data_IF_386383599946
#
_entry.id   IF_386383599946
#
_cell.length_a   1.000
_cell.length_b   1.000
_cell.length_c   1.000
_cell.angle_alpha   90.00
_cell.angle_beta   90.00
_cell.angle_gamma   90.00
#
_symmetry.space_group_name_H-M   'P 1'
#
loop_
_entity.id
_entity.type
_entity.pdbx_description
1 polymer ?
#
# COMPACT_ATOMS: atom_id res chain seq x y z
N UNK A 1 3.33 -8.56 -24.16
CA UNK A 1 4.41 -8.39 -23.40
C UNK A 1 4.18 -8.55 -21.75
N UNK A 2 4.41 -9.56 -21.01
CA UNK A 2 4.58 -9.78 -19.77
C UNK A 2 5.85 -9.74 -19.36
N UNK A 3 6.04 -8.54 -18.50
CA UNK A 3 7.16 -8.39 -17.95
C UNK A 3 7.40 -9.02 -16.33
N UNK A 4 8.13 -10.74 -15.85
CA UNK A 4 7.65 -10.79 -14.92
C UNK A 4 7.88 -9.87 -13.67
N UNK A 5 7.35 -9.64 -12.66
CA UNK A 5 7.43 -8.81 -12.06
C UNK A 5 7.72 -9.53 -10.94
N UNK A 6 9.02 -9.56 -10.52
CA UNK A 6 9.45 -10.28 -9.07
C UNK A 6 9.17 -8.86 -8.36
N UNK A 7 7.85 -9.66 -7.56
CA UNK A 7 7.68 -8.81 -6.63
C UNK A 7 9.12 -7.97 -5.81
N UNK A 8 8.79 -7.04 -5.14
CA UNK A 8 9.68 -6.26 -4.27
C UNK A 8 9.79 -7.34 -3.17
N UNK A 9 10.74 -7.39 -2.18
CA UNK A 9 10.99 -8.43 -1.33
C UNK A 9 10.18 -7.46 0.18
N UNK A 10 9.12 -8.67 0.26
CA UNK A 10 7.90 -8.51 1.55
C UNK A 10 7.92 -7.19 2.73
N UNK A 11 7.77 -6.29 1.45
CA UNK A 11 8.39 -5.55 2.11
C UNK A 11 6.80 -4.75 3.55
N UNK A 12 5.62 -5.70 3.52
CA UNK A 12 4.71 -5.79 4.50
C UNK A 12 5.35 -5.34 5.95
N UNK A 13 4.79 -4.27 6.55
CA UNK A 13 4.99 -3.90 7.96
C UNK A 13 6.42 -3.47 8.64
N UNK A 14 7.63 -3.35 7.52
CA UNK A 14 9.00 -3.00 7.73
C UNK A 14 8.37 -1.54 8.41
N UNK A 15 9.65 -1.52 9.37
CA UNK A 15 9.75 -0.39 10.00
C UNK A 15 10.46 0.17 9.40
N UNK A 16 10.65 1.86 9.19
CA UNK A 16 11.58 2.43 8.39
C UNK A 16 12.24 3.10 9.07
N UNK A 17 13.36 2.92 9.62
CA UNK A 17 14.72 3.62 10.04
C UNK A 17 13.93 3.31 11.72
N UNK A 18 14.86 3.80 12.88
CA UNK A 18 14.50 3.39 14.20
C UNK A 18 13.16 3.06 14.76
N UNK A 19 12.78 2.23 15.61
CA UNK A 19 11.80 2.36 16.58
C UNK A 19 11.06 4.10 16.85
N UNK A 20 9.87 4.47 16.36
CA UNK A 20 9.56 5.54 16.97
C UNK A 20 8.85 5.61 18.01
N UNK A 21 9.25 7.17 18.92
CA UNK A 21 8.52 7.41 20.00
C UNK A 21 7.22 7.32 20.25
N UNK A 22 6.44 8.11 18.66
CA UNK A 22 4.91 7.81 19.10
C UNK A 22 4.51 7.55 17.39
N UNK A 23 3.10 7.07 17.72
CA UNK A 23 3.09 6.31 16.47
C UNK A 23 1.75 7.52 15.73
N UNK A 24 1.45 7.86 15.04
CA UNK A 24 1.11 8.79 14.11
C UNK A 24 -0.07 8.10 13.02
N UNK A 25 -0.96 7.70 13.20
CA UNK A 25 -2.12 7.69 11.75
C UNK A 25 -2.54 8.73 10.87
N UNK A 26 -2.04 8.55 9.52
CA UNK A 26 -3.45 9.56 8.66
C UNK A 26 -4.01 8.97 7.64
N UNK A 27 -5.29 9.34 7.37
CA UNK A 27 -5.82 8.73 6.67
C UNK A 27 -6.90 10.16 4.92
N UNK A 28 -6.06 9.30 3.73
CA UNK A 28 -6.62 10.40 3.29
C UNK A 28 -6.88 9.69 1.89
N UNK A 29 -8.49 10.48 0.99
CA UNK A 29 -8.71 9.69 0.01
C UNK A 29 -7.47 10.23 -1.59
N UNK A 30 -7.49 8.93 -2.19
CA UNK A 30 -7.05 8.47 -3.18
C UNK A 30 -7.45 9.08 -4.79
N UNK A 31 -7.34 10.46 -5.58
CA UNK A 31 -7.83 10.87 -6.66
C UNK A 31 -7.46 10.27 -7.54
N UNK A 32 -7.08 8.44 -7.56
CA UNK A 32 -6.51 7.42 -8.56
C UNK A 32 -7.83 6.28 -8.68
N UNK A 33 -7.74 5.79 -10.04
CA UNK A 33 -7.98 4.77 -9.65
C UNK A 33 -7.22 3.49 -9.05
N UNK A 34 -7.24 2.70 -7.94
CA UNK A 34 -6.24 2.04 -7.55
C UNK A 34 -6.31 0.04 -8.15
N UNK A 35 -5.83 -0.38 -8.43
CA UNK A 35 -6.03 -2.12 -8.47
C UNK A 35 -4.84 -2.60 -7.88
N UNK A 36 -5.22 -3.71 -7.28
CA UNK A 36 -4.10 -5.06 -6.66
C UNK A 36 -4.24 -6.78 -7.67
N UNK A 37 -3.23 -7.23 -7.56
CA UNK A 37 -3.02 -7.93 -8.87
C UNK A 37 -2.54 -9.12 -8.14
N UNK A 38 -2.85 -9.83 -8.47
CA UNK A 38 -2.54 -11.76 -7.96
C UNK A 38 -2.46 -12.85 -9.24
N UNK A 39 -1.28 -12.88 -9.42
CA UNK A 39 -0.93 -13.58 -10.57
C UNK A 39 -1.14 -13.04 -12.08
N UNK A 40 -1.05 -11.69 -11.76
CA UNK A 40 -1.89 -10.80 -12.97
C UNK A 40 -3.27 -10.15 -13.46
N UNK A 41 -4.20 -10.95 -12.16
CA UNK A 41 -5.58 -11.03 -11.78
C UNK A 41 -5.73 -9.80 -11.50
N UNK A 42 -6.73 -8.83 -11.88
CA UNK A 42 -7.09 -7.62 -10.90
C UNK A 42 -7.94 -8.61 -9.34
N UNK A 43 -7.52 -8.51 -8.22
CA UNK A 43 -8.35 -9.14 -7.34
C UNK A 43 -9.38 -7.85 -6.27
N UNK A 44 -8.95 -6.20 -6.91
CA UNK A 44 -9.33 -5.40 -6.01
C UNK A 44 -9.01 -4.21 -6.73
N UNK A 45 -10.40 -3.32 -6.99
CA UNK A 45 -10.39 -2.12 -7.82
C UNK A 45 -11.25 -0.92 -7.68
N UNK A 46 -10.62 0.12 -7.29
CA UNK A 46 -11.67 1.25 -6.97
C UNK A 46 -11.19 2.28 -6.92
N UNK A 47 -11.58 3.38 -7.08
CA UNK A 47 -11.65 5.03 -7.57
C UNK A 47 -12.20 5.59 -6.07
N UNK A 48 -12.57 4.66 -5.09
CA UNK A 48 -12.63 5.23 -3.44
C UNK A 48 -11.48 4.84 -2.86
N UNK A 49 -10.70 4.22 -2.89
CA UNK A 49 -9.84 3.89 -2.19
C UNK A 49 -8.83 4.96 -1.57
N UNK A 50 -8.49 4.51 0.11
CA UNK A 50 -7.90 5.31 0.79
C UNK A 50 -6.04 4.70 1.13
N UNK A 51 -5.35 6.22 0.98
CA UNK A 51 -4.24 5.80 1.66
C UNK A 51 -3.54 6.12 3.24
N UNK A 52 -3.63 5.04 3.98
CA UNK A 52 -2.80 5.25 5.32
C UNK A 52 -1.28 5.19 5.39
N UNK A 53 -1.12 6.65 5.73
CA UNK A 53 0.51 6.68 6.48
C UNK A 53 0.53 6.31 7.59
N UNK A 54 1.29 5.49 8.38
CA UNK A 54 1.75 5.73 9.65
C UNK A 54 2.97 5.66 10.04
N UNK A 55 3.42 6.04 11.10
CA UNK A 55 5.19 6.81 11.08
C UNK A 55 5.91 5.33 10.73
N UNK A 56 6.78 6.06 10.23
CA UNK A 56 7.96 4.71 9.66
C UNK A 56 7.32 3.58 9.12
N UNK A 57 6.27 3.72 8.29
CA UNK A 57 6.01 2.37 7.71
C UNK A 57 5.67 2.78 6.17
N UNK A 58 6.07 1.95 5.45
CA UNK A 58 4.88 2.36 4.17
C UNK A 58 3.96 2.54 4.18
N UNK A 59 3.20 3.24 2.78
CA UNK A 59 1.51 3.48 2.83
C UNK A 59 0.79 2.06 2.56
N UNK A 60 -0.16 1.90 2.63
CA UNK A 60 -0.90 0.86 2.78
C UNK A 60 -2.30 1.42 2.44
N UNK A 61 -3.03 0.63 1.39
CA UNK A 61 -4.02 1.39 0.82
C UNK A 61 -5.27 0.33 1.13
N UNK A 62 -6.28 1.01 1.35
CA UNK A 62 -7.66 0.32 1.85
C UNK A 62 -8.84 1.00 0.85
N UNK A 63 -9.37 -0.22 0.98
CA UNK A 63 -10.56 -0.38 -0.21
C UNK A 63 -11.51 -0.95 0.68
N UNK A 64 -12.65 0.17 -0.15
CA UNK A 64 -14.14 -0.43 0.08
C UNK A 64 -14.59 -1.38 0.33
#
# INVERSE_FOLDING_TARGET
MSVAFQGPPVLENMLLGPAPKEIVVRMEPIAKRVRAFVGGVAIADSCRAMMMFETARLCVYYFP
#
